data_IF_602601850470
#
_entry.id   IF_602601850470
#
_cell.length_a   1.000
_cell.length_b   1.000
_cell.length_c   1.000
_cell.angle_alpha   90.00
_cell.angle_beta   90.00
_cell.angle_gamma   90.00
#
_symmetry.space_group_name_H-M   'P 1'
#
loop_
_entity.id
_entity.type
_entity.pdbx_description
1 polymer ?
#
# COMPACT_ATOMS: atom_id res chain seq x y z
N UNK A 1 25.41 9.15 28.23
CA UNK A 1 24.77 8.79 26.94
C UNK A 1 24.97 7.23 26.57
N UNK A 2 23.91 6.79 26.85
CA UNK A 2 24.04 5.37 26.25
C UNK A 2 23.44 5.22 25.08
N UNK A 3 23.82 4.44 24.05
CA UNK A 3 23.41 4.59 22.76
C UNK A 3 23.52 2.84 22.87
N UNK A 4 22.26 2.70 21.66
CA UNK A 4 22.12 1.28 21.38
C UNK A 4 21.32 0.09 22.26
N UNK A 5 20.05 -0.39 21.90
CA UNK A 5 20.31 -1.86 21.47
C UNK A 5 18.71 -1.89 21.04
N UNK A 6 18.22 -1.45 20.41
CA UNK A 6 16.49 -2.74 19.87
C UNK A 6 16.71 -2.72 18.40
N UNK A 7 17.37 -3.79 18.36
CA UNK A 7 17.96 -4.99 16.83
C UNK A 7 17.36 -6.51 17.62
N UNK A 8 15.97 -6.54 17.42
CA UNK A 8 15.15 -7.55 17.76
C UNK A 8 14.52 -8.01 16.72
N UNK A 9 15.68 -9.10 16.25
CA UNK A 9 15.48 -10.30 15.03
C UNK A 9 13.99 -10.97 15.69
N UNK A 10 13.14 -10.98 14.25
CA UNK A 10 11.84 -11.67 14.26
C UNK A 10 12.37 -12.55 13.09
N UNK A 11 12.72 -13.43 13.49
CA UNK A 11 13.21 -14.91 12.34
C UNK A 11 12.18 -15.80 12.42
N UNK A 12 10.80 -15.06 11.86
CA UNK A 12 9.76 -16.40 11.74
C UNK A 12 10.24 -17.03 9.81
N UNK A 13 10.76 -18.30 10.04
CA UNK A 13 10.72 -18.97 9.54
C UNK A 13 9.34 -19.82 9.26
N UNK A 14 8.98 -19.77 7.87
CA UNK A 14 7.52 -20.42 7.46
C UNK A 14 8.43 -20.82 5.80
N UNK A 15 9.32 -22.15 6.34
CA UNK A 15 9.46 -22.70 5.22
C UNK A 15 8.25 -23.98 4.33
N UNK A 16 7.83 -22.75 3.27
CA UNK A 16 7.58 -23.28 1.86
C UNK A 16 6.50 -22.18 1.14
N UNK A 17 7.73 -21.00 0.81
CA UNK A 17 7.13 -19.90 -0.26
C UNK A 17 8.39 -20.10 -1.43
N UNK A 18 7.24 -21.51 -2.22
CA UNK A 18 8.03 -21.73 -3.42
C UNK A 18 7.65 -20.33 -4.18
N UNK A 19 9.06 -19.79 -4.19
CA UNK A 19 9.30 -18.38 -5.10
C UNK A 19 8.84 -19.24 -6.90
N UNK A 20 7.66 -19.34 -7.12
CA UNK A 20 7.77 -19.45 -8.60
C UNK A 20 7.96 -18.24 -9.25
N UNK A 21 9.28 -17.94 -9.89
CA UNK A 21 9.06 -16.70 -10.37
C UNK A 21 8.70 -17.09 -11.57
N UNK A 22 7.13 -16.35 -11.64
CA UNK A 22 6.49 -16.62 -13.49
C UNK A 22 6.83 -16.05 -14.13
N UNK A 23 7.15 -16.07 -15.09
CA UNK A 23 7.25 -14.87 -16.09
C UNK A 23 6.02 -13.69 -16.40
N UNK A 24 5.75 -13.33 -15.39
CA UNK A 24 4.56 -12.24 -14.93
C UNK A 24 5.23 -10.92 -14.70
N UNK A 25 4.73 -10.10 -15.01
CA UNK A 25 4.98 -8.47 -14.65
C UNK A 25 4.89 -9.15 -12.85
N UNK A 26 6.11 -8.06 -12.20
CA UNK A 26 5.78 -7.53 -10.88
C UNK A 26 4.84 -6.86 -10.81
N UNK A 27 4.29 -6.72 -11.46
CA UNK A 27 2.56 -5.58 -11.24
C UNK A 27 1.77 -6.11 -11.36
N UNK A 28 1.41 -7.38 -11.66
CA UNK A 28 0.64 -8.30 -12.24
C UNK A 28 0.34 -9.57 -11.50
N UNK A 29 0.65 -10.22 -10.71
CA UNK A 29 1.36 -11.58 -10.21
C UNK A 29 -0.03 -11.58 -9.94
N UNK A 30 -0.32 -12.97 -9.38
CA UNK A 30 -1.64 -13.76 -9.30
C UNK A 30 -1.23 -14.88 -8.42
N UNK A 31 -2.02 -15.53 -7.42
CA UNK A 31 -1.41 -16.89 -6.76
C UNK A 31 -2.43 -18.02 -8.06
N UNK A 32 -1.69 -18.92 -8.09
CA UNK A 32 -2.50 -19.67 -8.89
C UNK A 32 -3.78 -20.75 -7.94
N UNK A 33 -4.37 -21.16 -9.14
CA UNK A 33 -6.08 -21.74 -8.35
C UNK A 33 -5.80 -22.74 -7.74
N UNK A 34 -6.64 -22.57 -6.33
CA UNK A 34 -6.65 -23.21 -5.02
C UNK A 34 -5.14 -22.59 -4.52
N UNK A 35 -4.45 -22.22 -4.56
CA UNK A 35 -3.07 -22.06 -3.56
C UNK A 35 -3.49 -20.55 -3.25
N UNK A 36 -2.72 -20.73 -1.90
CA UNK A 36 -2.62 -19.50 -0.89
C UNK A 36 -1.16 -18.75 -0.83
N UNK A 37 -0.89 -17.96 -0.63
CA UNK A 37 0.40 -17.16 -1.12
C UNK A 37 0.47 -15.95 0.21
N UNK A 38 1.72 -16.18 0.82
CA UNK A 38 1.85 -14.88 1.66
C UNK A 38 3.10 -14.27 1.92
N UNK A 39 2.86 -12.49 1.02
CA UNK A 39 4.05 -11.62 0.34
C UNK A 39 4.51 -10.88 1.19
N UNK A 40 5.49 -11.22 2.20
CA UNK A 40 6.31 -10.24 2.71
C UNK A 40 7.06 -8.45 2.43
N UNK A 41 6.80 -7.43 2.53
CA UNK A 41 7.35 -7.04 1.57
C UNK A 41 7.47 -5.71 2.78
N UNK A 42 9.38 -4.89 2.16
CA UNK A 42 9.85 -4.23 2.51
C UNK A 42 9.93 -2.75 1.65
N UNK A 43 9.49 -2.09 2.13
CA UNK A 43 9.51 -0.65 1.22
C UNK A 43 10.17 0.54 1.74
N UNK A 44 11.17 1.14 1.05
CA UNK A 44 11.96 2.54 1.73
C UNK A 44 11.56 3.38 0.80
N UNK A 45 10.77 4.63 1.08
CA UNK A 45 10.96 5.92 0.40
C UNK A 45 11.30 6.99 1.22
N UNK A 46 12.24 8.12 0.28
CA UNK A 46 12.50 8.89 0.66
C UNK A 46 12.39 10.22 -0.22
N UNK A 47 11.62 11.41 0.02
CA UNK A 47 11.10 12.33 -0.65
C UNK A 47 11.47 13.61 -0.37
N UNK A 48 12.45 14.69 -0.97
CA UNK A 48 12.51 15.60 -0.76
C UNK A 48 11.15 16.94 -1.54
N UNK A 49 10.77 17.34 -0.83
CA UNK A 49 9.47 18.34 -1.19
C UNK A 49 10.32 20.04 -1.08
N UNK A 50 10.28 20.57 -1.83
CA UNK A 50 10.48 21.95 -1.88
C UNK A 50 9.62 22.51 -2.37
N UNK A 51 8.72 23.90 -1.00
CA UNK A 51 7.95 24.43 -1.27
C UNK A 51 8.41 26.01 -1.61
N UNK A 52 8.25 26.82 -2.12
CA UNK A 52 8.71 28.29 -2.95
C UNK A 52 8.02 29.38 -1.37
N UNK A 53 7.21 28.90 -0.62
CA UNK A 53 7.12 29.85 0.33
C UNK A 53 7.88 29.39 1.58
N UNK A 54 7.56 27.86 2.04
CA UNK A 54 7.73 27.11 3.73
C UNK A 54 8.98 27.04 3.61
N UNK A 55 9.97 26.90 2.95
CA UNK A 55 11.21 26.30 2.79
C UNK A 55 11.05 24.69 2.26
N UNK A 56 12.12 24.23 2.23
CA UNK A 56 12.08 22.33 1.96
C UNK A 56 11.77 21.63 3.14
N UNK A 57 11.04 20.11 2.65
CA UNK A 57 10.80 19.17 4.04
C UNK A 57 11.50 18.21 4.02
N UNK A 58 11.86 17.53 4.27
CA UNK A 58 12.79 15.58 3.66
C UNK A 58 11.52 15.29 4.41
N UNK A 59 11.33 13.99 3.79
CA UNK A 59 10.01 12.79 4.23
C UNK A 59 10.98 11.63 4.00
N UNK A 60 11.16 10.40 4.96
CA UNK A 60 11.60 9.27 5.06
C UNK A 60 10.88 8.25 5.79
N UNK A 61 10.45 7.57 5.05
CA UNK A 61 9.93 6.30 6.15
C UNK A 61 10.11 5.05 5.14
N UNK A 62 9.53 3.89 5.87
CA UNK A 62 9.64 3.02 6.04
C UNK A 62 8.67 2.19 6.06
N UNK A 63 8.00 1.21 5.56
CA UNK A 63 7.04 0.60 5.34
C UNK A 63 6.71 -1.11 5.36
N UNK A 64 6.52 -1.87 6.19
CA UNK A 64 6.29 -3.03 6.26
C UNK A 64 5.05 -3.60 5.49
N UNK A 65 4.50 -4.64 4.71
CA UNK A 65 3.54 -4.90 4.01
C UNK A 65 3.64 -6.24 4.38
N UNK A 66 2.38 -7.39 4.60
CA UNK A 66 1.88 -8.51 4.43
C UNK A 66 0.65 -8.61 3.68
N UNK A 67 1.13 -8.92 2.46
CA UNK A 67 -0.28 -9.69 1.86
C UNK A 67 -0.55 -10.92 1.56
N UNK A 68 -1.46 -11.20 2.15
CA UNK A 68 -1.85 -12.34 2.06
C UNK A 68 -3.07 -12.94 1.02
N UNK A 69 -3.12 -13.92 -0.16
CA UNK A 69 -3.55 -13.82 -1.51
C UNK A 69 -4.28 -15.14 -1.48
N UNK A 70 -5.28 -15.70 -2.24
CA UNK A 70 -6.08 -17.25 -2.02
C UNK A 70 -6.59 -16.89 -3.93
N UNK A 71 -6.11 -17.90 -4.06
CA UNK A 71 -6.64 -17.84 -6.01
C UNK A 71 -7.56 -18.73 -5.72
N UNK A 72 -8.86 -18.10 -6.16
CA UNK A 72 -10.28 -18.77 -6.04
C UNK A 72 -10.39 -19.70 -7.17
N UNK A 73 -9.33 -19.41 -8.75
CA UNK A 73 -9.30 -19.78 -10.08
C UNK A 73 -7.89 -19.59 -10.39
N UNK A 74 -8.02 -20.12 -11.82
CA UNK A 74 -7.23 -19.47 -12.63
C UNK A 74 -7.07 -17.65 -13.29
N UNK A 75 -8.63 -17.78 -13.04
CA UNK A 75 -9.24 -16.23 -13.63
C UNK A 75 -9.45 -15.54 -12.33
N UNK A 76 -9.29 -15.88 -11.39
CA UNK A 76 -10.04 -14.87 -10.43
C UNK A 76 -8.93 -15.44 -8.95
N UNK A 77 -8.53 -13.89 -8.12
CA UNK A 77 -7.88 -13.70 -6.93
C UNK A 77 -8.87 -13.21 -5.80
N UNK A 78 -8.57 -13.33 -4.91
CA UNK A 78 -8.71 -12.00 -3.76
C UNK A 78 -8.02 -12.21 -2.18
N UNK A 79 -7.81 -11.33 -1.40
CA UNK A 79 -6.76 -11.23 -0.68
C UNK A 79 -7.38 -10.26 0.41
N UNK A 80 -6.12 -10.28 1.34
CA UNK A 80 -5.99 -8.88 2.21
C UNK A 80 -4.45 -8.20 2.39
N UNK A 81 -4.47 -6.79 2.71
CA UNK A 81 -2.81 -6.49 3.05
C UNK A 81 -3.51 -5.82 4.12
N UNK A 82 -1.90 -5.75 4.86
CA UNK A 82 -1.91 -5.24 5.94
C UNK A 82 -0.38 -4.69 6.16
N UNK A 83 -0.79 -3.35 6.88
CA UNK A 83 0.52 -2.40 6.22
C UNK A 83 1.30 -1.90 7.86
N UNK A 84 2.29 -1.59 7.83
CA UNK A 84 2.57 -1.25 9.18
C UNK A 84 3.75 -0.01 8.81
N UNK A 85 3.99 1.29 8.93
CA UNK A 85 4.72 2.05 8.28
C UNK A 85 5.21 3.07 9.59
N UNK A 86 6.44 3.52 9.64
CA UNK A 86 7.18 4.53 9.87
C UNK A 86 7.93 5.33 9.07
N UNK A 87 7.11 6.99 9.03
CA UNK A 87 8.15 8.30 8.26
C UNK A 87 7.68 8.79 9.05
N UNK A 88 9.48 9.71 9.49
CA UNK A 88 9.79 10.50 9.66
C UNK A 88 9.52 12.13 8.85
N UNK A 89 9.15 13.49 9.33
CA UNK A 89 9.51 14.60 8.54
C UNK A 89 10.06 15.06 9.01
N UNK A 90 10.87 15.65 8.29
CA UNK A 90 12.05 17.21 8.80
C UNK A 90 12.12 18.53 8.03
N UNK A 91 10.83 19.58 8.52
CA UNK A 91 10.19 20.43 7.79
C UNK A 91 11.89 21.47 8.19
N UNK A 92 12.08 22.40 7.29
CA UNK A 92 13.15 23.63 7.02
C UNK A 92 12.82 24.46 8.34
N UNK A 93 13.36 24.47 9.75
CA UNK A 93 13.56 25.26 10.61
C UNK A 93 12.45 25.10 11.37
N UNK A 94 11.83 23.75 11.37
CA UNK A 94 10.90 22.88 12.34
C UNK A 94 11.39 21.98 13.07
N UNK A 95 10.56 21.61 14.07
CA UNK A 95 10.96 20.40 14.75
C UNK A 95 10.30 18.83 14.00
N UNK A 96 11.37 18.02 14.04
CA UNK A 96 11.41 16.80 13.76
C UNK A 96 9.37 15.57 13.87
N UNK A 97 8.88 15.76 12.84
CA UNK A 97 7.61 14.95 13.25
C UNK A 97 7.79 13.53 12.98
N UNK A 98 7.26 12.56 13.53
CA UNK A 98 6.95 10.79 12.74
C UNK A 98 5.38 10.84 13.18
N UNK A 99 5.35 9.81 11.87
CA UNK A 99 4.07 9.29 11.68
C UNK A 99 4.32 8.11 11.49
N UNK A 100 3.91 7.27 12.20
CA UNK A 100 4.06 5.33 12.59
C UNK A 100 2.65 4.90 13.28
N UNK A 101 2.44 3.64 12.59
CA UNK A 101 1.42 2.59 12.97
C UNK A 101 1.08 2.00 11.94
N UNK A 102 -0.05 1.16 11.82
CA UNK A 102 -0.79 0.25 11.21
C UNK A 102 -1.82 0.73 10.33
N UNK A 103 -1.51 0.58 8.72
CA UNK A 103 -2.42 1.39 8.10
C UNK A 103 -3.94 0.70 7.82
N UNK A 104 -4.69 1.30 7.15
CA UNK A 104 -5.85 0.63 6.92
C UNK A 104 -5.72 -0.79 6.56
N UNK A 105 -6.49 -1.82 6.61
CA UNK A 105 -6.72 -3.03 6.18
C UNK A 105 -6.93 -2.85 4.78
N UNK A 106 -6.56 -3.09 4.28
CA UNK A 106 -6.76 -4.08 2.58
C UNK A 106 -7.29 -5.19 2.26
N UNK A 107 -8.90 -5.17 1.16
CA UNK A 107 -9.51 -6.44 0.96
C UNK A 107 -9.15 -6.71 -0.37
N UNK A 108 -8.90 -6.90 -1.27
CA UNK A 108 -8.61 -7.14 -2.78
C UNK A 108 -9.47 -8.06 -3.42
N UNK A 109 -9.69 -8.04 -4.55
CA UNK A 109 -10.64 -9.06 -5.60
C UNK A 109 -9.85 -8.48 -6.87
N UNK A 110 -9.42 -9.32 -7.79
CA UNK A 110 -8.47 -9.61 -9.01
C UNK A 110 -9.26 -10.57 -9.50
N UNK A 111 -9.63 -9.92 -11.15
CA UNK A 111 -9.59 -10.80 -11.82
C UNK A 111 -8.71 -10.79 -13.63
N UNK A 112 -8.41 -11.97 -14.21
CA UNK A 112 -7.91 -12.04 -15.60
C UNK A 112 -8.84 -12.79 -15.97
N UNK A 113 -8.41 -11.94 -17.79
CA UNK A 113 -9.30 -13.04 -19.06
C UNK A 113 -8.47 -12.90 -19.93
N UNK A 114 -7.56 -13.99 -19.99
CA UNK A 114 -7.04 -14.17 -21.14
C UNK A 114 -7.84 -13.41 -23.11
N UNK A 115 -6.87 -12.91 -23.31
CA UNK A 115 -7.02 -12.44 -24.13
C UNK A 115 -5.76 -13.15 -25.60
N UNK A 116 -6.51 -12.76 -27.09
CA UNK A 116 -5.57 -13.19 -28.17
C UNK A 116 -4.46 -12.51 -28.05
N UNK A 117 -3.80 -11.43 -27.44
CA UNK A 117 -2.30 -10.81 -27.80
C UNK A 117 -2.33 -10.47 -26.32
N UNK A 118 -2.45 -10.64 -25.11
CA UNK A 118 -2.52 -11.19 -23.86
C UNK A 118 -3.17 -11.29 -22.71
N UNK A 119 -4.04 -10.61 -21.62
CA UNK A 119 -5.03 -10.71 -20.99
C UNK A 119 -5.38 -9.70 -19.99
N UNK A 120 -6.86 -9.10 -19.92
CA UNK A 120 -7.05 -8.05 -19.50
C UNK A 120 -7.36 -8.64 -17.81
N UNK A 121 -6.50 -7.28 -17.07
CA UNK A 121 -7.08 -7.41 -15.64
C UNK A 121 -8.02 -6.56 -15.14
N UNK A 122 -8.35 -6.96 -14.02
CA UNK A 122 -9.28 -6.08 -13.77
C UNK A 122 -9.59 -6.49 -12.64
N UNK A 123 -10.64 -5.40 -11.27
CA UNK A 123 -10.63 -5.49 -10.07
C UNK A 123 -11.13 -4.84 -9.20
N UNK A 124 -11.06 -4.65 -7.65
CA UNK A 124 -11.34 -3.45 -6.70
C UNK A 124 -10.45 -4.14 -5.82
N UNK A 125 -9.58 -2.98 -5.37
CA UNK A 125 -8.64 -2.61 -4.19
C UNK A 125 -9.74 -1.74 -3.02
N UNK A 126 -9.95 -2.37 -1.53
CA UNK A 126 -11.14 -1.70 -0.56
C UNK A 126 -9.63 -1.61 0.59
N UNK A 127 -9.92 -0.41 1.38
CA UNK A 127 -9.10 -0.03 2.27
C UNK A 127 -10.32 0.18 3.24
N UNK A 128 -10.38 -0.57 4.74
CA UNK A 128 -10.83 -0.41 5.47
C UNK A 128 -10.21 0.43 7.48
N UNK A 129 -10.32 1.51 7.21
CA UNK A 129 -10.24 2.34 8.38
C UNK A 129 -10.21 1.53 9.74
N UNK A 130 -8.85 0.71 10.57
CA UNK A 130 -8.97 0.16 11.66
C UNK A 130 -9.28 1.11 12.74
N UNK A 131 -8.51 2.07 12.37
CA UNK A 131 -8.34 3.69 13.45
C UNK A 131 -8.64 4.51 12.94
N UNK A 132 -8.94 5.65 13.36
CA UNK A 132 -9.20 7.11 13.11
C UNK A 132 -8.19 7.05 12.96
N UNK A 133 -8.53 8.45 12.21
CA UNK A 133 -7.02 9.58 12.21
C UNK A 133 -6.86 10.75 13.10
N UNK A 134 -5.82 10.51 13.80
CA UNK A 134 -5.44 11.03 15.14
C UNK A 134 -4.26 12.05 14.79
N UNK A 135 -4.27 13.26 15.43
CA UNK A 135 -3.07 14.21 15.41
C UNK A 135 -2.78 14.64 16.87
N UNK A 136 -2.08 13.64 17.42
CA UNK A 136 -1.43 14.33 18.66
C UNK A 136 -0.83 15.86 19.02
N UNK A 137 -1.06 16.07 20.32
CA UNK A 137 -0.48 17.51 20.45
C UNK A 137 0.65 17.71 20.57
N UNK A 138 2.17 16.80 19.90
CA UNK A 138 2.93 17.07 19.63
C UNK A 138 3.22 17.73 18.18
N UNK A 139 2.22 16.73 17.26
CA UNK A 139 2.42 17.00 16.19
C UNK A 139 2.67 15.61 15.37
N UNK A 140 2.78 14.69 16.04
CA UNK A 140 2.78 13.52 15.47
C UNK A 140 1.12 12.68 14.97
N UNK A 141 0.94 12.20 14.03
CA UNK A 141 0.08 11.44 13.63
C UNK A 141 0.22 10.03 13.53
N UNK A 142 -0.78 9.31 13.38
CA UNK A 142 -1.20 8.14 13.04
C UNK A 142 -1.49 7.90 11.18
N UNK A 143 -0.95 6.75 11.07
CA UNK A 143 -1.39 6.48 9.85
C UNK A 143 -2.41 6.12 9.12
N UNK A 144 -3.40 5.64 9.46
CA UNK A 144 -4.52 5.22 9.54
C UNK A 144 -5.72 6.72 9.00
N UNK A 145 -6.39 6.28 7.93
CA UNK A 145 -7.14 7.36 6.92
C UNK A 145 -8.67 7.66 7.62
N UNK A 146 -8.67 6.86 8.58
CA UNK A 146 -10.65 6.90 9.00
C UNK A 146 -11.47 6.94 8.41
N UNK A 147 -11.08 6.50 7.62
CA UNK A 147 -12.53 6.39 5.75
C UNK A 147 -12.69 4.82 5.70
N UNK A 148 -13.20 4.77 4.15
CA UNK A 148 -12.94 3.57 3.51
C UNK A 148 -13.17 4.19 1.92
N UNK A 149 -11.91 3.31 1.87
CA UNK A 149 -11.31 3.55 0.20
C UNK A 149 -11.91 2.27 -0.80
N UNK A 150 -12.29 3.17 -1.99
CA UNK A 150 -12.44 2.08 -2.99
C UNK A 150 -11.70 1.99 -4.69
N UNK A 151 -11.14 1.53 -5.11
CA UNK A 151 -10.36 1.49 -5.74
C UNK A 151 -10.39 0.66 -6.85
N UNK A 152 -11.37 0.66 -8.11
CA UNK A 152 -11.75 0.00 -9.06
C UNK A 152 -10.38 -0.31 -10.02
N UNK A 153 -10.29 -0.85 -10.91
CA UNK A 153 -9.40 -0.67 -12.20
C UNK A 153 -9.61 -1.65 -13.02
N UNK A 154 -8.66 -1.27 -14.32
CA UNK A 154 -8.66 -2.24 -15.41
C UNK A 154 -7.52 -2.04 -15.60
N UNK A 155 -7.14 -3.08 -16.68
CA UNK A 155 -5.80 -2.82 -17.00
C UNK A 155 -5.61 -4.05 -18.28
N UNK A 156 -4.39 -4.20 -18.73
CA UNK A 156 -3.94 -4.73 -19.92
C UNK A 156 -2.58 -5.01 -19.79
N UNK A 157 -2.36 -6.56 -20.17
CA UNK A 157 -0.88 -6.67 -19.74
C UNK A 157 -0.69 -7.81 -21.04
N UNK A 158 0.67 -7.62 -22.10
CA UNK A 158 0.78 -8.26 -22.99
C UNK A 158 2.76 -9.10 -22.63
N UNK A 159 2.43 -10.22 -23.12
CA UNK A 159 3.74 -11.10 -22.83
C UNK A 159 4.46 -10.79 -24.17
N UNK A 160 5.55 -10.83 -24.18
CA UNK A 160 6.36 -10.91 -25.03
C UNK A 160 7.87 -12.42 -24.59
N UNK A 161 8.64 -12.92 -25.68
CA UNK A 161 9.13 -14.23 -25.51
C UNK A 161 10.13 -13.66 -23.94
N UNK A 162 10.74 -12.36 -23.97
CA UNK A 162 11.54 -12.19 -22.76
C UNK A 162 10.71 -10.93 -21.59
N UNK A 163 9.54 -10.73 -22.45
CA UNK A 163 9.41 -9.62 -21.40
C UNK A 163 7.69 -9.42 -21.27
N UNK A 164 7.21 -8.55 -19.95
CA UNK A 164 6.06 -8.27 -19.85
C UNK A 164 5.67 -6.96 -20.09
N UNK A 165 4.48 -6.39 -20.58
CA UNK A 165 4.44 -4.59 -20.78
C UNK A 165 2.60 -4.64 -20.31
N UNK A 166 2.63 -3.85 -19.46
CA UNK A 166 1.01 -3.56 -19.33
C UNK A 166 0.82 -2.12 -18.95
N UNK A 167 -0.32 -1.59 -18.84
CA UNK A 167 -1.06 -0.36 -18.10
C UNK A 167 -2.03 -1.20 -17.74
N UNK A 168 -2.36 0.00 -16.46
CA UNK A 168 -3.44 -0.35 -15.38
C UNK A 168 -3.82 1.26 -15.15
N UNK A 169 -5.67 1.79 -15.32
CA UNK A 169 -6.08 2.71 -15.13
C UNK A 169 -6.62 2.38 -13.60
N UNK A 170 -6.50 2.97 -12.62
CA UNK A 170 -7.53 2.65 -11.65
C UNK A 170 -8.57 4.23 -11.19
N UNK A 171 -9.52 4.05 -10.80
CA UNK A 171 -10.10 4.86 -9.87
C UNK A 171 -10.17 5.19 -8.38
N UNK A 172 -9.37 5.82 -7.70
CA UNK A 172 -9.69 6.14 -6.43
C UNK A 172 -11.00 7.40 -6.05
N UNK A 173 -11.41 6.28 -4.99
CA UNK A 173 -13.02 6.84 -4.24
C UNK A 173 -12.55 6.73 -3.18
N UNK A 174 -12.71 7.63 -2.01
CA UNK A 174 -12.80 7.74 -0.49
C UNK A 174 -13.94 8.02 0.15
N UNK A 175 -14.50 7.49 0.79
CA UNK A 175 -15.77 7.71 1.81
C UNK A 175 -15.34 7.94 2.99
N UNK A 176 -15.31 9.24 3.12
CA UNK A 176 -14.70 10.41 4.32
C UNK A 176 -16.20 9.94 5.20
N UNK A 177 -16.16 8.85 6.46
CA UNK A 177 -17.08 8.60 7.15
C UNK A 177 -17.19 10.38 8.10
N UNK A 178 -18.38 10.76 7.57
CA UNK A 178 -18.88 11.60 8.11
C UNK A 178 -19.07 11.90 9.64
N UNK A 179 -18.39 12.37 10.08
CA UNK A 179 -17.90 13.03 11.59
C UNK A 179 -16.39 13.36 11.55
N UNK A 180 -16.28 14.64 10.94
CA UNK A 180 -15.04 15.38 11.20
C UNK A 180 -14.83 16.00 10.58
N UNK A 181 -14.90 16.48 9.27
CA UNK A 181 -14.49 16.77 8.39
C UNK A 181 -15.39 18.07 7.18
N UNK A 182 -16.18 18.68 8.27
CA UNK A 182 -17.21 19.66 7.70
C UNK A 182 -17.67 20.90 8.24
N UNK A 183 -16.11 21.55 9.16
CA UNK A 183 -16.51 23.08 9.45
C UNK A 183 -15.10 24.01 8.78
N UNK A 184 -16.51 24.74 7.78
CA UNK A 184 -15.71 25.97 7.45
C UNK A 184 -14.55 26.10 6.49
N UNK A 185 -14.79 25.56 5.34
CA UNK A 185 -14.10 26.65 4.18
C UNK A 185 -15.30 27.47 3.77
N UNK A 186 -15.90 28.61 4.91
CA UNK A 186 -16.58 29.37 4.06
C UNK A 186 -15.95 30.59 4.10
N UNK A 187 -15.84 30.98 2.36
CA UNK A 187 -15.25 32.05 1.68
C UNK A 187 -16.14 33.57 2.52
N UNK A 188 -14.79 34.69 3.31
CA UNK A 188 -15.38 35.95 3.14
C UNK A 188 -13.93 36.44 3.23
#
# INVERSE_FOLDING_TARGET
MRNSTLLSLLLLALTTATAHASNGSEYQWQTPADKMELTPELSYQSFEFKNKTSGGSDSTGLTETLKFEYGISEDYSAGAILSHSSTEIKPSGGSKRTASGLHDLGLFFHGRAPMMAGSLRYGIDTEFALAKAKMESNGDENVASGGIALAPFVGFEMGSETSTYGARLAYHFTLANGHGMTKALKRS
#
